data_IF_071569498407
#
_entry.id   IF_071569498407
#
_cell.length_a   1.000
_cell.length_b   1.000
_cell.length_c   1.000
_cell.angle_alpha   90.00
_cell.angle_beta   90.00
_cell.angle_gamma   90.00
#
_symmetry.space_group_name_H-M   'P 1'
#
loop_
_entity.id
_entity.type
_entity.pdbx_description
1 polymer ?
#
# COMPACT_ATOMS: atom_id res chain seq x y z
N UNK A 1 32.99 10.42 -29.06
CA UNK A 1 31.62 10.89 -29.33
C UNK A 1 30.90 10.45 -28.11
N UNK A 2 31.08 11.66 -27.07
CA UNK A 2 30.14 11.22 -25.47
C UNK A 2 28.73 11.08 -26.30
N UNK A 3 27.69 10.10 -25.71
CA UNK A 3 26.34 9.94 -26.07
C UNK A 3 25.91 11.08 -24.98
N UNK A 4 25.31 12.04 -25.45
CA UNK A 4 24.16 13.03 -24.35
C UNK A 4 23.45 12.21 -24.38
N UNK A 5 22.40 11.69 -23.10
CA UNK A 5 21.57 11.17 -23.19
C UNK A 5 20.60 12.67 -22.22
N UNK A 6 20.34 13.38 -23.56
CA UNK A 6 19.15 14.73 -22.89
C UNK A 6 17.89 13.64 -23.44
N UNK A 7 16.90 13.42 -22.66
CA UNK A 7 15.91 13.04 -23.01
C UNK A 7 14.85 13.30 -21.62
N UNK A 8 14.28 14.26 -21.64
CA UNK A 8 12.62 14.66 -21.05
C UNK A 8 11.81 13.51 -21.41
N UNK A 9 12.32 12.30 -20.88
CA UNK A 9 11.30 11.33 -20.62
C UNK A 9 9.97 11.16 -19.40
N UNK A 10 9.18 13.06 -19.31
CA UNK A 10 8.48 13.29 -18.64
C UNK A 10 7.11 12.54 -19.37
N UNK A 11 6.72 11.69 -19.90
CA UNK A 11 5.77 10.91 -19.95
C UNK A 11 5.89 9.14 -19.72
N UNK A 12 6.51 8.71 -19.06
CA UNK A 12 6.07 7.42 -18.32
C UNK A 12 5.55 7.28 -16.89
N UNK A 13 4.03 6.90 -17.27
CA UNK A 13 2.95 6.87 -16.12
C UNK A 13 3.21 6.51 -14.74
N UNK A 14 3.21 6.94 -13.43
CA UNK A 14 3.64 6.96 -12.52
C UNK A 14 3.51 5.35 -12.46
N UNK A 15 4.59 4.70 -11.78
CA UNK A 15 4.66 3.19 -11.68
C UNK A 15 5.32 2.89 -9.69
N UNK A 16 4.99 2.01 -9.45
CA UNK A 16 5.68 1.14 -8.34
C UNK A 16 6.34 0.62 -8.51
N UNK A 17 8.01 0.88 -7.86
CA UNK A 17 9.16 0.20 -8.28
C UNK A 17 9.68 -0.82 -7.45
N UNK A 18 9.83 -0.44 -5.98
CA UNK A 18 9.74 -1.42 -5.16
C UNK A 18 9.32 -1.11 -3.87
N UNK A 19 8.47 -2.41 -3.12
CA UNK A 19 8.12 -2.03 -1.69
C UNK A 19 8.97 -2.79 -0.75
N UNK A 20 9.23 -2.36 0.12
CA UNK A 20 9.70 -2.56 1.03
C UNK A 20 8.76 -3.20 2.60
N UNK A 21 8.50 -4.08 3.26
CA UNK A 21 7.65 -4.45 4.41
C UNK A 21 8.14 -4.70 5.33
N UNK A 22 8.36 -4.27 6.51
CA UNK A 22 8.78 -4.90 7.81
C UNK A 22 7.56 -5.36 8.78
N UNK A 23 7.77 -5.92 9.64
CA UNK A 23 7.12 -6.33 10.97
C UNK A 23 5.65 -7.02 10.89
N UNK A 24 4.85 -6.67 9.61
CA UNK A 24 3.30 -7.16 9.10
C UNK A 24 3.37 -8.42 8.88
N UNK A 25 2.33 -9.44 9.92
CA UNK A 25 1.84 -10.51 9.61
C UNK A 25 3.16 -11.54 9.13
N UNK A 26 3.06 -12.20 8.53
CA UNK A 26 4.54 -13.01 8.01
C UNK A 26 5.80 -12.51 8.03
N UNK A 27 5.88 -11.16 7.34
CA UNK A 27 7.32 -10.18 6.96
C UNK A 27 7.63 -10.03 8.47
N UNK A 28 8.90 -10.83 9.09
CA UNK A 28 9.82 -10.40 10.59
C UNK A 28 10.55 -8.69 10.46
N UNK A 29 11.26 -8.58 10.86
CA UNK A 29 11.80 -7.69 11.40
C UNK A 29 12.86 -7.22 10.67
N UNK A 30 13.68 -8.19 9.96
CA UNK A 30 14.62 -8.39 8.43
C UNK A 30 13.83 -7.52 7.16
N UNK A 31 12.05 -7.87 7.22
CA UNK A 31 11.25 -7.56 6.01
C UNK A 31 12.03 -8.15 4.54
N UNK A 32 10.48 -8.03 3.63
CA UNK A 32 10.89 -8.45 2.34
C UNK A 32 10.87 -7.01 1.66
N UNK A 33 11.81 -7.32 0.60
CA UNK A 33 11.49 -6.27 -0.78
C UNK A 33 11.40 -6.88 -1.91
N UNK A 34 10.46 -6.30 -2.70
CA UNK A 34 10.11 -6.81 -3.67
C UNK A 34 9.54 -5.93 -4.42
N UNK A 35 10.18 -6.05 -5.79
CA UNK A 35 10.02 -4.96 -6.66
C UNK A 35 8.81 -5.51 -7.88
N UNK A 36 7.84 -4.84 -8.29
CA UNK A 36 6.85 -5.59 -8.90
C UNK A 36 7.07 -4.97 -10.25
N UNK A 37 6.89 -5.22 -11.49
CA UNK A 37 6.26 -5.01 -12.55
C UNK A 37 5.27 -4.43 -12.97
N UNK A 38 4.86 -3.89 -14.25
CA UNK A 38 3.57 -4.04 -15.23
C UNK A 38 2.78 -5.42 -14.96
N UNK A 39 3.46 -6.63 -14.90
CA UNK A 39 2.65 -7.62 -14.43
C UNK A 39 3.40 -8.54 -13.23
N UNK A 40 3.16 -8.74 -11.90
CA UNK A 40 4.03 -9.04 -11.12
C UNK A 40 2.90 -10.52 -10.60
N UNK A 41 3.92 -11.71 -10.73
CA UNK A 41 3.13 -13.28 -10.53
C UNK A 41 3.65 -13.61 -9.04
N UNK A 42 3.14 -14.13 -8.03
CA UNK A 42 3.52 -14.49 -6.80
C UNK A 42 3.18 -15.93 -6.75
N UNK A 43 4.79 -16.39 -6.75
CA UNK A 43 4.77 -17.83 -6.65
C UNK A 43 5.45 -18.23 -5.47
N UNK A 44 4.92 -19.18 -4.81
CA UNK A 44 5.27 -20.01 -3.60
C UNK A 44 4.86 -20.51 -2.97
N UNK A 45 4.94 -21.77 -1.64
CA UNK A 45 4.28 -22.53 -0.65
C UNK A 45 3.24 -21.84 -0.45
N UNK A 46 2.40 -22.83 0.27
CA UNK A 46 1.30 -22.50 1.41
C UNK A 46 1.47 -21.56 2.41
N UNK A 47 1.19 -20.93 2.79
CA UNK A 47 1.53 -20.18 4.11
C UNK A 47 3.09 -18.92 3.98
N UNK A 48 3.36 -18.75 2.67
CA UNK A 48 4.63 -18.32 2.05
C UNK A 48 4.26 -16.90 2.47
N UNK A 49 3.58 -16.32 2.69
CA UNK A 49 3.32 -15.13 2.94
C UNK A 49 2.70 -13.98 1.65
N UNK A 50 2.29 -14.81 0.85
CA UNK A 50 1.82 -14.08 -0.59
C UNK A 50 -0.12 -13.32 -0.06
N UNK A 51 -0.69 -14.12 0.84
CA UNK A 51 -1.66 -13.56 0.96
C UNK A 51 -1.71 -12.40 2.03
N UNK A 52 -0.35 -12.08 2.76
CA UNK A 52 -0.59 -11.09 3.80
C UNK A 52 0.26 -9.97 3.07
N UNK A 53 0.92 -10.13 1.54
CA UNK A 53 1.19 -9.31 0.68
C UNK A 53 -0.07 -8.62 0.09
N UNK A 54 -0.75 -9.46 -0.35
CA UNK A 54 -2.53 -8.94 -0.75
C UNK A 54 -2.86 -7.88 0.49
N UNK A 55 -3.38 -8.87 2.41
CA UNK A 55 -3.74 -8.09 3.03
C UNK A 55 -2.61 -6.79 3.20
N UNK A 56 -1.34 -6.65 2.80
CA UNK A 56 -0.63 -5.24 3.32
C UNK A 56 -1.49 -4.02 2.53
N UNK A 57 -1.68 -4.61 1.34
CA UNK A 57 -2.10 -3.67 0.16
C UNK A 57 -3.45 -3.20 0.34
N UNK A 58 -4.45 -4.09 0.79
CA UNK A 58 -5.74 -3.81 1.60
C UNK A 58 -5.38 -2.79 2.79
N UNK A 59 -4.58 -3.01 3.39
CA UNK A 59 -4.20 -2.18 5.00
C UNK A 59 -4.17 -0.53 4.02
N UNK A 60 -3.28 -0.55 3.59
CA UNK A 60 -2.54 0.53 2.56
C UNK A 60 -4.06 1.47 2.13
N UNK A 61 -5.04 0.83 1.39
CA UNK A 61 -5.96 1.46 0.81
C UNK A 61 -6.77 2.09 2.10
N UNK A 62 -7.50 1.35 2.76
CA UNK A 62 -7.70 1.42 4.39
C UNK A 62 -7.15 3.11 4.29
N UNK A 63 -6.10 2.66 5.14
CA UNK A 63 -5.13 3.88 5.36
C UNK A 63 -5.01 5.12 4.50
N UNK A 64 -4.72 5.03 3.51
CA UNK A 64 -5.08 6.08 2.27
C UNK A 64 -6.63 6.88 2.47
N UNK A 65 -7.34 6.15 3.01
CA UNK A 65 -9.10 6.24 3.35
C UNK A 65 -8.92 7.08 4.61
N UNK A 66 -8.26 7.13 5.71
CA UNK A 66 -8.43 7.69 7.11
C UNK A 66 -9.35 6.39 7.62
N UNK A 67 -9.02 5.28 7.51
CA UNK A 67 -10.01 3.91 7.84
C UNK A 67 -8.95 2.99 8.24
N UNK A 68 -7.96 3.32 9.01
CA UNK A 68 -6.85 2.53 9.74
C UNK A 68 -7.31 1.76 10.92
N UNK A 69 -8.04 2.51 11.63
CA UNK A 69 -8.19 1.82 12.78
C UNK A 69 -9.50 0.65 12.62
N UNK A 70 -10.65 1.03 11.62
CA UNK A 70 -11.78 0.02 11.03
C UNK A 70 -10.90 -1.13 10.25
N UNK A 71 -9.51 -0.88 9.76
CA UNK A 71 -8.89 -1.79 9.12
C UNK A 71 -8.81 -2.65 10.65
N UNK A 72 -7.77 -2.28 11.27
CA UNK A 72 -7.62 -2.98 12.50
C UNK A 72 -8.03 -3.67 13.30
N UNK A 73 -9.71 -3.28 13.48
CA UNK A 73 -10.74 -3.83 14.31
C UNK A 73 -11.69 -5.06 13.36
N UNK A 74 -11.49 -4.83 12.21
CA UNK A 74 -12.00 -5.84 10.77
C UNK A 74 -11.09 -7.50 11.33
N UNK A 75 -9.81 -7.04 11.30
CA UNK A 75 -8.66 -7.57 11.07
C UNK A 75 -8.40 -8.19 12.41
N UNK A 76 -9.01 -7.97 13.51
CA UNK A 76 -9.07 -8.80 14.62
C UNK A 76 -8.14 -7.50 15.57
N UNK A 77 -6.93 -7.28 15.55
CA UNK A 77 -6.56 -6.51 16.78
C UNK A 77 -5.06 -5.96 16.06
N UNK A 78 -4.35 -4.96 16.69
CA UNK A 78 -2.80 -4.58 16.14
C UNK A 78 -1.77 -5.59 16.58
N UNK A 79 -2.23 -6.82 17.70
CA UNK A 79 -1.13 -7.43 17.66
C UNK A 79 -1.62 -8.72 16.66
N UNK A 80 -2.68 -8.99 15.97
CA UNK A 80 -2.56 -9.83 14.64
C UNK A 80 -1.99 -9.46 13.26
N UNK A 81 -1.62 -8.37 13.27
CA UNK A 81 -0.96 -7.74 12.25
C UNK A 81 0.69 -7.17 12.22
N UNK A 82 0.50 -7.71 13.70
CA UNK A 82 1.93 -7.80 13.92
C UNK A 82 3.20 -9.29 13.10
N UNK A 83 3.89 -9.28 13.33
CA UNK A 83 5.00 -10.71 13.39
C UNK A 83 5.29 -11.05 14.33
N UNK A 84 4.67 -12.12 14.88
CA UNK A 84 4.32 -12.72 16.44
C UNK A 84 4.15 -12.03 17.20
N UNK A 85 3.21 -10.93 17.08
CA UNK A 85 2.75 -10.44 17.92
C UNK A 85 3.82 -9.26 18.34
N UNK A 86 3.03 -7.97 19.05
CA UNK A 86 3.93 -6.98 19.74
C UNK A 86 5.13 -7.21 20.71
N UNK A 87 4.71 -8.90 21.19
CA UNK A 87 6.62 -9.25 22.12
C UNK A 87 7.08 -9.41 21.24
N UNK A 88 7.33 -9.70 20.25
CA UNK A 88 8.18 -10.04 19.26
C UNK A 88 8.73 -8.79 18.32
N UNK A 89 7.70 -8.12 18.08
CA UNK A 89 7.54 -6.99 16.76
C UNK A 89 6.72 -5.47 17.35
N UNK A 90 7.36 -4.57 17.80
CA UNK A 90 6.75 -3.11 18.42
C UNK A 90 6.45 -2.95 16.87
N UNK A 91 6.93 -2.75 15.73
CA UNK A 91 6.19 -1.67 14.43
C UNK A 91 6.14 -2.52 13.31
N UNK A 92 5.45 -1.68 12.55
CA UNK A 92 5.03 -2.30 11.38
C UNK A 92 5.70 -0.53 10.27
N UNK A 93 6.47 -1.30 9.38
CA UNK A 93 7.61 0.15 8.70
C UNK A 93 7.06 -0.44 7.18
N UNK A 94 7.12 0.27 6.31
CA UNK A 94 6.72 0.47 4.74
C UNK A 94 7.64 1.57 4.23
N UNK A 95 7.82 1.14 2.94
CA UNK A 95 8.43 1.92 2.03
C UNK A 95 8.00 1.84 0.63
N UNK A 96 7.81 2.36 0.10
CA UNK A 96 7.12 2.48 -1.42
C UNK A 96 7.70 3.02 -2.26
N UNK A 97 8.16 2.93 -3.34
CA UNK A 97 9.46 3.60 -4.35
C UNK A 97 8.79 4.06 -5.21
N UNK A 98 8.93 5.06 -6.19
CA UNK A 98 8.28 4.87 -7.06
C UNK A 98 9.26 5.68 -8.27
N UNK A 99 8.53 5.19 -9.64
CA UNK A 99 10.10 5.66 -10.67
C UNK A 99 10.12 7.33 -10.91
N UNK A 100 9.07 7.66 -9.93
CA UNK A 100 9.47 9.57 -10.53
C UNK A 100 10.48 10.00 -9.31
N UNK A 101 11.55 8.90 -8.87
CA UNK A 101 12.61 9.76 -7.63
C UNK A 101 11.70 9.66 -6.38
N UNK A 102 10.55 9.28 -5.90
CA UNK A 102 9.72 9.97 -4.74
C UNK A 102 9.65 8.58 -4.24
N UNK A 103 9.60 8.17 -3.07
CA UNK A 103 9.02 6.57 -2.08
C UNK A 103 8.06 7.35 -0.82
N UNK A 104 7.07 7.06 -1.04
CA UNK A 104 5.93 7.09 0.60
C UNK A 104 7.05 6.20 1.76
N UNK A 105 6.50 6.71 2.36
CA UNK A 105 7.11 5.92 3.95
C UNK A 105 6.65 5.96 5.05
N UNK A 106 6.01 5.00 6.21
CA UNK A 106 5.41 5.20 7.09
C UNK A 106 5.77 4.24 8.14
N UNK A 107 5.73 4.28 9.21
CA UNK A 107 5.93 3.50 10.64
C UNK A 107 4.93 3.33 11.56
N UNK A 108 4.32 2.77 12.06
CA UNK A 108 3.32 2.12 12.66
C UNK A 108 3.67 1.77 13.89
N UNK A 109 3.38 2.02 15.22
CA UNK A 109 3.54 1.50 16.21
C UNK A 109 2.43 0.52 16.94
N UNK A 110 2.34 -0.74 17.68
CA UNK A 110 1.84 -1.17 18.60
C UNK A 110 1.65 0.09 19.80
N UNK A 111 0.02 -0.10 20.38
CA UNK A 111 -0.08 0.84 21.47
C UNK A 111 -1.12 0.46 22.10
N UNK A 112 -1.32 1.31 23.41
CA UNK A 112 -1.93 0.69 24.59
C UNK A 112 -3.78 0.77 24.14
N UNK A 113 -4.18 -0.52 24.22
CA UNK A 113 -5.68 -0.76 23.45
C UNK A 113 -5.43 -2.00 22.50
N UNK A 114 -4.31 -2.08 22.26
CA UNK A 114 -4.02 -3.20 20.92
C UNK A 114 -4.05 -2.61 19.53
N UNK A 115 -3.67 -1.65 19.50
CA UNK A 115 -4.15 -0.43 18.06
C UNK A 115 -2.53 -0.23 17.57
N UNK A 116 -2.90 0.29 16.14
CA UNK A 116 -1.74 0.93 15.47
C UNK A 116 -1.91 2.62 15.83
N UNK A 117 -1.00 2.96 15.95
CA UNK A 117 -0.51 4.64 15.72
C UNK A 117 0.95 4.83 15.17
N UNK A 118 0.45 5.89 14.62
CA UNK A 118 1.45 6.61 13.62
C UNK A 118 3.25 7.15 14.29
N UNK A 119 3.69 6.35 14.00
CA UNK A 119 5.25 6.88 14.60
C UNK A 119 6.15 8.12 13.88
N UNK A 120 5.71 7.35 12.56
CA UNK A 120 5.94 8.78 11.30
C UNK A 120 5.63 8.72 10.16
N UNK A 121 5.31 9.08 9.49
CA UNK A 121 4.64 8.84 7.68
C UNK A 121 5.55 10.42 6.90
N UNK A 122 6.13 9.50 5.37
CA UNK A 122 6.83 11.06 4.93
C UNK A 122 7.00 10.61 3.11
N UNK A 123 7.00 11.54 2.72
CA UNK A 123 7.62 11.21 1.46
C UNK A 123 9.58 11.89 1.74
N UNK A 124 9.86 10.64 0.79
CA UNK A 124 10.90 10.89 0.36
C UNK A 124 11.26 11.63 -0.34
N UNK A 125 11.87 12.39 -1.44
CA UNK A 125 12.38 12.79 -3.06
C UNK A 125 13.76 12.66 -2.60
N UNK A 126 14.59 11.41 -3.61
CA UNK A 126 15.69 11.55 -4.12
C UNK A 126 15.85 12.24 -4.91
N UNK A 127 16.91 13.36 -4.69
CA UNK A 127 17.78 14.44 -5.82
C UNK A 127 18.73 13.89 -6.79
N UNK A 128 19.16 14.55 -8.07
CA UNK A 128 20.14 13.94 -8.98
C UNK A 128 21.52 13.94 -8.20
N UNK A 129 21.78 14.83 -7.17
CA UNK A 129 22.93 14.93 -6.32
C UNK A 129 23.72 13.83 -5.45
N UNK A 130 22.68 12.59 -4.96
CA UNK A 130 22.11 11.26 -4.10
C UNK A 130 22.21 12.16 -3.09
N UNK A 131 21.33 13.29 -2.54
CA UNK A 131 20.63 13.36 -1.40
C UNK A 131 19.20 13.27 -1.14
N UNK A 132 18.55 13.15 -0.32
CA UNK A 132 17.41 13.12 -0.37
C UNK A 132 16.66 13.85 0.41
N UNK A 133 15.36 14.67 0.66
CA UNK A 133 14.72 15.64 1.40
C UNK A 133 13.45 14.88 1.80
N UNK A 134 13.19 15.10 3.26
CA UNK A 134 12.20 14.61 3.67
C UNK A 134 10.76 14.91 3.98
N UNK A 135 9.60 15.04 3.54
CA UNK A 135 8.41 15.91 3.53
C UNK A 135 8.02 14.88 4.59
N UNK A 136 7.90 15.45 6.17
CA UNK A 136 6.58 14.83 7.13
C UNK A 136 5.76 14.99 6.84
N UNK A 137 4.30 14.01 6.79
CA UNK A 137 2.99 14.06 6.09
C UNK A 137 2.13 14.58 7.53
N UNK A 138 3.07 14.65 8.78
CA UNK A 138 2.06 14.89 10.16
C UNK A 138 0.98 14.63 10.51
N UNK A 139 1.01 13.02 10.51
CA UNK A 139 -0.20 12.11 10.27
C UNK A 139 -0.95 12.66 12.07
N UNK A 140 -2.46 12.14 12.07
CA UNK A 140 -3.10 12.24 13.02
C UNK A 140 -2.56 10.53 13.65
N UNK A 141 -2.40 10.55 15.53
CA UNK A 141 -1.99 9.85 16.32
C UNK A 141 -2.61 8.71 15.31
N UNK A 142 -3.77 8.74 15.15
CA UNK A 142 -4.55 7.08 14.86
C UNK A 142 -4.85 6.96 13.23
N UNK A 143 -4.65 8.00 12.33
CA UNK A 143 -4.80 8.15 10.95
C UNK A 143 -3.65 8.79 10.18
N UNK A 144 -3.21 8.34 8.80
CA UNK A 144 -2.59 9.61 7.82
C UNK A 144 -3.50 10.90 7.35
N UNK A 145 -2.13 11.32 7.97
CA UNK A 145 -1.84 12.61 6.89
C UNK A 145 -1.78 13.16 6.01
N UNK A 146 -1.58 11.87 5.06
CA UNK A 146 -1.28 12.21 3.78
C UNK A 146 -2.85 13.18 2.95
N UNK A 147 -3.80 12.50 2.90
CA UNK A 147 -5.56 13.24 2.38
C UNK A 147 -4.53 15.24 2.79
N UNK A 148 -4.50 14.98 4.23
CA UNK A 148 -4.88 16.43 4.19
C UNK A 148 -3.19 17.28 3.59
N UNK A 149 -1.92 16.60 3.74
CA UNK A 149 -1.14 17.25 3.04
C UNK A 149 -1.51 17.39 1.30
N UNK A 150 -2.06 16.45 0.57
CA UNK A 150 -2.20 16.17 -0.81
C UNK A 150 -3.23 17.72 -0.64
N UNK A 151 -4.33 18.20 -0.02
CA UNK A 151 -4.83 19.31 -0.49
C UNK A 151 -4.40 20.26 0.10
N UNK A 152 -3.12 20.43 0.51
CA UNK A 152 -2.50 22.36 0.33
C UNK A 152 -1.11 21.99 -0.36
N UNK A 153 -0.50 20.55 -0.63
CA UNK A 153 0.24 20.46 -1.65
C UNK A 153 0.37 21.05 -2.87
N UNK A 154 1.18 21.71 -3.55
CA UNK A 154 0.93 22.08 -4.73
C UNK A 154 1.79 21.28 -5.86
N UNK A 155 2.35 20.50 -5.49
CA UNK A 155 3.75 19.39 -6.20
C UNK A 155 3.03 18.37 -6.87
N UNK A 156 2.65 18.51 -8.09
CA UNK A 156 2.26 17.35 -8.86
C UNK A 156 2.58 16.10 -8.52
N UNK A 157 3.97 15.61 -8.26
CA UNK A 157 4.51 14.59 -7.92
C UNK A 157 3.88 14.09 -6.68
N UNK A 158 3.68 14.92 -5.69
CA UNK A 158 2.94 14.46 -4.51
C UNK A 158 1.53 14.23 -4.52
N UNK A 159 1.13 14.89 -5.83
CA UNK A 159 -0.39 14.42 -5.98
C UNK A 159 -0.73 13.42 -6.94
N UNK A 160 0.26 13.16 -7.59
CA UNK A 160 0.22 11.80 -7.94
C UNK A 160 0.49 10.36 -7.61
N UNK A 161 1.73 10.35 -6.25
CA UNK A 161 1.23 9.59 -5.31
C UNK A 161 0.04 9.40 -4.27
N UNK A 162 -0.47 9.82 -3.85
CA UNK A 162 -1.74 10.05 -2.93
C UNK A 162 -2.56 9.98 -4.36
N UNK A 163 -3.06 10.00 -5.41
CA UNK A 163 -3.51 9.38 -6.56
C UNK A 163 -3.49 8.00 -6.41
N UNK A 164 -2.28 7.58 -6.61
CA UNK A 164 -1.99 6.36 -7.01
C UNK A 164 -2.47 5.57 -5.81
N UNK A 165 -1.76 5.96 -4.69
CA UNK A 165 -2.59 5.10 -3.34
C UNK A 165 -3.63 4.60 -2.80
N UNK A 166 -4.65 5.71 -3.36
CA UNK A 166 -5.81 6.12 -2.89
C UNK A 166 -6.76 4.85 -3.44
N UNK A 167 -6.09 4.75 -4.63
CA UNK A 167 -7.10 4.37 -5.91
C UNK A 167 -6.32 2.37 -6.11
N UNK A 168 -5.53 2.28 -5.09
CA UNK A 168 -5.10 0.76 -4.81
C UNK A 168 -6.38 -0.41 -4.60
N UNK A 169 -7.17 -0.91 -6.10
CA UNK A 169 -8.00 -1.92 -5.38
C UNK A 169 -7.15 -3.19 -5.23
N UNK A 170 -7.72 -3.96 -4.33
CA UNK A 170 -7.41 -5.28 -4.13
C UNK A 170 -8.75 -6.14 -4.52
N UNK A 171 -8.53 -7.00 -5.72
CA UNK A 171 -9.71 -7.46 -5.86
C UNK A 171 -9.48 -8.85 -5.92
N UNK A 172 -9.95 -9.97 -5.03
CA UNK A 172 -10.52 -11.47 -4.49
C UNK A 172 -11.28 -12.44 -5.19
N UNK A 173 -10.84 -13.04 -6.43
CA UNK A 173 -11.72 -13.90 -6.71
C UNK A 173 -11.74 -15.36 -6.73
N UNK A 174 -12.96 -15.80 -5.75
CA UNK A 174 -13.12 -17.07 -5.45
C UNK A 174 -14.11 -17.97 -6.27
N UNK A 175 -14.14 -18.67 -7.01
CA UNK A 175 -15.37 -19.93 -7.60
C UNK A 175 -15.64 -21.04 -6.78
N UNK A 176 -14.26 -21.19 -5.81
CA UNK A 176 -14.90 -22.53 -5.00
C UNK A 176 -15.90 -22.96 -4.40
N UNK A 177 -16.92 -21.54 -3.75
CA UNK A 177 -18.25 -22.45 -2.81
C UNK A 177 -18.88 -21.89 -3.48
N UNK A 178 -20.39 -22.44 -3.11
CA UNK A 178 -21.73 -22.15 -3.77
C UNK A 178 -22.08 -20.85 -3.72
N UNK A 179 -21.79 -20.22 -2.54
CA UNK A 179 -22.12 -18.53 -2.29
C UNK A 179 -21.31 -17.64 -3.28
N UNK A 180 -20.31 -18.49 -4.59
CA UNK A 180 -19.57 -17.12 -4.85
C UNK A 180 -20.28 -16.43 -6.57
N UNK A 181 -19.85 -14.70 -6.20
CA UNK A 181 -20.45 -13.80 -6.70
C UNK A 181 -20.56 -14.01 -8.35
N UNK A 182 -19.43 -14.41 -8.29
CA UNK A 182 -19.45 -14.59 -9.80
C UNK A 182 -19.89 -15.23 -10.53
N UNK A 183 -20.51 -16.48 -10.15
CA UNK A 183 -21.84 -17.36 -10.97
C UNK A 183 -22.94 -16.96 -10.65
N UNK A 184 -23.22 -15.36 -10.55
CA UNK A 184 -24.57 -15.18 -9.74
C UNK A 184 -24.73 -14.59 -10.94
N UNK A 185 -26.19 -14.20 -11.76
CA UNK A 185 -26.85 -13.31 -12.45
C UNK A 185 -26.34 -12.06 -12.35
N UNK A 186 -25.57 -10.82 -12.60
CA UNK A 186 -25.25 -10.01 -12.30
C UNK A 186 -26.54 -8.44 -13.67
N UNK A 187 -26.82 -7.40 -13.17
CA UNK A 187 -27.14 -6.35 -13.96
C UNK A 187 -26.08 -5.75 -14.77
N UNK A 188 -26.11 -5.71 -16.15
CA UNK A 188 -25.57 -5.53 -16.96
C UNK A 188 -24.89 -3.82 -16.74
N UNK A 189 -25.49 -3.23 -16.03
CA UNK A 189 -25.35 -1.61 -16.16
C UNK A 189 -24.40 -1.37 -14.85
N UNK A 190 -24.08 -2.57 -13.87
CA UNK A 190 -23.27 -2.80 -12.76
C UNK A 190 -21.63 -3.11 -13.64
N UNK A 191 -21.68 -2.41 -14.62
CA UNK A 191 -20.18 -2.76 -15.53
C UNK A 191 -18.68 -1.61 -15.42
N UNK A 192 -19.51 -0.90 -14.25
CA UNK A 192 -19.05 0.73 -14.20
C UNK A 192 -17.33 1.01 -13.66
N UNK A 193 -17.44 -0.32 -12.44
CA UNK A 193 -16.73 -0.39 -11.41
C UNK A 193 -15.96 -2.01 -11.03
N UNK A 194 -15.43 -2.87 -11.57
CA UNK A 194 -15.19 -4.22 -10.66
C UNK A 194 -15.67 -3.84 -8.85
N UNK A 195 -16.05 -5.12 -8.45
CA UNK A 195 -16.81 -5.50 -7.63
C UNK A 195 -15.58 -6.20 -6.60
N UNK A 196 -15.18 -6.10 -5.79
CA UNK A 196 -13.47 -6.22 -4.99
C UNK A 196 -13.71 -8.46 -4.87
N UNK A 197 -14.92 -8.23 -5.24
CA UNK A 197 -15.28 -10.39 -4.72
C UNK A 197 -15.50 -10.47 -6.78
N UNK A 198 -15.87 -9.80 -7.54
CA UNK A 198 -16.12 -9.96 -8.81
C UNK A 198 -17.53 -10.27 -8.85
N UNK A 199 -18.27 -10.09 -8.25
CA UNK A 199 -19.88 -10.34 -8.67
C UNK A 199 -20.45 -9.64 -9.76
N UNK A 200 -19.35 -8.82 -10.69
CA UNK A 200 -19.81 -7.84 -11.49
C UNK A 200 -18.96 -8.41 -12.90
N UNK A 201 -18.15 -9.55 -12.74
CA UNK A 201 -17.39 -9.81 -13.49
C UNK A 201 -17.88 -10.10 -14.86
N UNK A 202 -19.03 -10.66 -15.03
CA UNK A 202 -19.84 -10.74 -16.00
C UNK A 202 -21.09 -10.12 -16.71
N UNK A 203 -21.37 -9.11 -15.74
CA UNK A 203 -21.79 -7.50 -16.02
C UNK A 203 -21.20 -6.85 -17.41
#
# INVERSE_FOLDING_TARGET
>A
MKNVVNKNDNNSPLQLIQIAVKGFKTFDNCGQTINPNNLTVLLGANGSGKSNLVAFFKMLNYMMKRKLQLYVGEHGTAESLLFYGPKQTKSISARLTFNNNVAYSFTLNHAVGDTLVFNKESLVVYNQDNTSSIIDLKPDIKESGFQRFNETSENINHKLIYDYLINLKVFQFHDTTNESKIRNKVYINDCKNFHGNGGNLSA
#
